data_IF_585915537271
#
_entry.id   IF_585915537271
#
_cell.length_a   1.000
_cell.length_b   1.000
_cell.length_c   1.000
_cell.angle_alpha   90.00
_cell.angle_beta   90.00
_cell.angle_gamma   90.00
#
_symmetry.space_group_name_H-M   'P 1'
#
loop_
_entity.id
_entity.type
_entity.pdbx_description
1 polymer ?
#
# COMPACT_ATOMS: atom_id res chain seq x y z
N UNK A 1 -9.41 -20.77 0.87
CA UNK A 1 -8.29 -21.44 -0.88
C UNK A 1 -7.24 -20.23 -0.52
N UNK A 2 -5.68 -21.27 -0.56
CA UNK A 2 -4.73 -20.60 -0.42
C UNK A 2 -4.04 -20.36 -1.50
N UNK A 3 -3.30 -19.21 -1.50
CA UNK A 3 -2.45 -18.70 -2.72
C UNK A 3 -1.48 -19.43 -2.63
N UNK A 4 -0.53 -19.92 -4.00
CA UNK A 4 0.07 -20.45 -4.06
C UNK A 4 1.45 -19.52 -4.06
N UNK A 5 2.49 -20.38 -3.37
CA UNK A 5 3.74 -19.76 -3.07
C UNK A 5 4.53 -18.73 -4.45
N UNK A 6 4.59 -19.34 -5.90
CA UNK A 6 4.69 -18.70 -6.96
C UNK A 6 3.96 -17.59 -6.78
N UNK A 7 3.09 -17.27 -6.58
CA UNK A 7 1.66 -16.14 -7.24
C UNK A 7 1.95 -15.09 -5.64
N UNK A 8 2.18 -15.63 -4.92
CA UNK A 8 1.98 -15.08 -3.15
C UNK A 8 3.55 -14.51 -3.92
N UNK A 9 4.49 -14.62 -4.44
CA UNK A 9 5.83 -14.13 -4.35
C UNK A 9 5.74 -12.75 -5.67
N UNK A 10 5.27 -12.92 -6.31
CA UNK A 10 4.84 -12.14 -7.59
C UNK A 10 4.04 -10.78 -7.35
N UNK A 11 3.13 -11.19 -6.31
CA UNK A 11 2.02 -10.19 -5.68
C UNK A 11 2.74 -9.53 -5.00
N UNK A 12 3.86 -9.75 -4.11
CA UNK A 12 4.76 -9.27 -2.85
C UNK A 12 5.66 -8.33 -4.06
N UNK A 13 6.01 -9.04 -5.01
CA UNK A 13 7.53 -7.91 -6.02
C UNK A 13 6.40 -6.77 -6.77
N UNK A 14 5.10 -7.33 -7.08
CA UNK A 14 4.52 -6.07 -7.69
C UNK A 14 4.14 -5.14 -6.37
N UNK A 15 3.85 -5.62 -5.15
CA UNK A 15 3.55 -4.47 -4.15
C UNK A 15 4.77 -3.55 -3.75
N UNK A 16 5.95 -4.35 -3.91
CA UNK A 16 7.28 -3.85 -3.06
C UNK A 16 8.30 -3.91 -3.91
N UNK A 17 8.72 -2.35 -4.58
CA UNK A 17 9.87 -2.45 -5.62
C UNK A 17 9.57 -0.62 -6.16
N UNK A 18 9.28 -0.78 -7.45
CA UNK A 18 9.43 0.41 -8.35
C UNK A 18 8.75 1.93 -7.90
N UNK A 19 7.75 1.56 -7.12
CA UNK A 19 6.60 2.76 -6.13
C UNK A 19 7.31 3.07 -5.17
N UNK A 20 8.42 2.56 -4.34
CA UNK A 20 9.23 3.01 -2.85
C UNK A 20 10.56 3.33 -3.64
N UNK A 21 10.65 4.69 -2.68
CA UNK A 21 12.27 5.13 -3.30
C UNK A 21 13.27 4.94 -2.81
N UNK A 22 13.16 3.49 -1.57
CA UNK A 22 14.31 3.04 -1.32
C UNK A 22 14.00 1.81 -2.05
N UNK A 23 15.13 1.40 -2.76
CA UNK A 23 15.33 -0.11 -2.73
C UNK A 23 15.15 -0.91 -1.71
N UNK A 24 15.58 -0.85 -0.58
CA UNK A 24 15.34 -1.77 0.38
C UNK A 24 14.08 -2.08 0.96
N UNK A 25 12.73 -1.04 0.48
CA UNK A 25 11.27 -0.74 0.75
C UNK A 25 11.38 -0.21 2.49
N UNK A 26 12.00 -0.75 3.34
CA UNK A 26 11.98 -0.26 4.94
C UNK A 26 13.38 -0.61 5.45
N UNK A 27 14.05 0.07 5.33
CA UNK A 27 15.73 0.41 5.80
C UNK A 27 15.31 0.80 7.21
N UNK A 28 16.72 0.01 7.88
CA UNK A 28 17.35 0.03 9.00
C UNK A 28 17.87 1.11 9.67
N UNK A 29 18.33 2.45 9.83
CA UNK A 29 19.06 3.13 10.08
C UNK A 29 19.36 3.16 11.33
N UNK A 30 21.11 3.51 12.37
CA UNK A 30 21.64 3.45 12.98
C UNK A 30 21.16 5.29 12.95
N UNK A 31 20.71 5.30 14.31
CA UNK A 31 20.83 6.97 15.03
C UNK A 31 21.72 7.41 15.90
N UNK A 32 21.40 6.70 16.98
CA UNK A 32 23.06 7.09 17.80
C UNK A 32 22.75 5.53 18.99
N UNK A 33 23.93 5.29 19.74
CA UNK A 33 24.33 4.22 20.52
C UNK A 33 23.94 2.90 19.99
N UNK A 34 23.01 2.55 20.59
CA UNK A 34 22.08 1.15 20.10
C UNK A 34 20.67 1.32 19.48
N UNK A 35 20.26 2.43 18.90
CA UNK A 35 19.16 3.13 18.36
C UNK A 35 19.40 2.80 16.85
N UNK A 36 17.98 2.41 16.78
CA UNK A 36 17.67 2.16 15.20
C UNK A 36 16.71 2.78 15.23
N UNK A 37 16.16 3.37 13.96
CA UNK A 37 14.87 3.49 13.41
C UNK A 37 14.89 2.97 12.25
N UNK A 38 13.70 2.28 11.99
CA UNK A 38 13.14 1.57 10.82
C UNK A 38 12.31 2.44 10.43
N UNK A 39 13.00 2.54 8.66
CA UNK A 39 12.13 3.54 8.50
C UNK A 39 10.77 2.93 7.27
N UNK A 40 9.50 3.29 7.55
CA UNK A 40 8.80 3.05 6.37
C UNK A 40 8.13 3.54 5.56
N UNK A 41 8.46 4.82 5.72
CA UNK A 41 7.58 6.30 4.91
C UNK A 41 8.36 6.47 3.16
N UNK A 42 9.06 5.52 3.01
CA UNK A 42 9.53 5.60 1.78
C UNK A 42 8.65 4.97 0.59
N UNK A 43 7.27 5.07 0.96
CA UNK A 43 6.52 4.71 0.05
C UNK A 43 5.60 6.27 -0.65
N UNK A 44 4.86 5.77 -1.49
CA UNK A 44 3.97 6.79 -2.39
C UNK A 44 3.61 7.94 -1.85
N UNK A 45 3.40 7.69 -0.15
CA UNK A 45 2.39 8.47 0.46
C UNK A 45 3.20 8.98 1.39
N UNK A 46 4.39 8.70 1.95
CA UNK A 46 5.28 8.69 3.05
C UNK A 46 4.93 8.16 4.47
N UNK A 47 3.96 7.30 4.12
CA UNK A 47 3.30 7.11 5.48
C UNK A 47 3.58 5.21 5.45
N UNK A 48 3.59 4.76 6.71
CA UNK A 48 3.81 3.29 6.91
C UNK A 48 2.47 2.52 6.92
N UNK A 49 1.50 3.27 6.47
CA UNK A 49 0.31 2.54 5.69
C UNK A 49 0.36 1.72 4.46
N UNK A 50 1.60 2.39 3.47
CA UNK A 50 1.95 1.90 2.12
C UNK A 50 2.31 0.26 2.37
N UNK A 51 2.85 -0.07 3.51
CA UNK A 51 3.36 -1.40 3.88
C UNK A 51 1.76 -2.39 3.84
N UNK A 52 0.62 -1.42 4.06
CA UNK A 52 -0.35 -2.62 3.76
C UNK A 52 -1.41 -3.05 2.91
N UNK A 53 -1.54 -2.09 1.71
CA UNK A 53 -2.25 -1.53 0.52
C UNK A 53 -2.14 -2.34 -0.63
N UNK A 54 -1.09 -3.34 -0.98
CA UNK A 54 -0.84 -3.63 -2.35
C UNK A 54 -1.49 -4.73 -2.80
N UNK A 55 -2.39 -5.44 -1.80
CA UNK A 55 -2.65 -7.23 -2.18
C UNK A 55 -4.04 -7.15 -1.74
N UNK A 56 -4.67 -7.25 -2.69
CA UNK A 56 -6.20 -7.34 -3.03
C UNK A 56 -6.23 -8.54 -4.25
N UNK A 57 -7.55 -9.90 -3.56
CA UNK A 57 -7.68 -10.84 -4.48
C UNK A 57 -8.16 -10.39 -5.84
N UNK A 58 -7.70 -10.71 -6.89
CA UNK A 58 -8.44 -10.27 -8.51
C UNK A 58 -9.75 -11.22 -8.71
N UNK A 59 -10.30 -11.92 -7.90
CA UNK A 59 -11.20 -12.82 -7.78
C UNK A 59 -12.64 -12.33 -7.42
N UNK A 60 -13.05 -11.03 -6.69
CA UNK A 60 -14.26 -10.29 -6.60
C UNK A 60 -14.45 -8.80 -6.86
N UNK A 61 -15.56 -8.58 -7.16
CA UNK A 61 -15.91 -7.48 -6.75
C UNK A 61 -15.89 -6.46 -5.96
N UNK A 62 -15.27 -5.84 -5.38
CA UNK A 62 -15.50 -4.90 -4.19
C UNK A 62 -15.81 -3.37 -4.26
N UNK A 63 -16.50 -2.72 -2.85
CA UNK A 63 -16.44 -1.46 -2.57
C UNK A 63 -15.59 -1.12 -1.31
N UNK A 64 -14.48 -0.56 -1.47
CA UNK A 64 -14.02 -0.25 -0.31
C UNK A 64 -14.35 1.38 -0.35
N UNK A 65 -14.85 1.24 1.33
CA UNK A 65 -14.92 2.69 2.14
C UNK A 65 -14.56 2.64 3.14
N UNK A 66 -14.02 4.33 2.92
CA UNK A 66 -12.91 4.67 4.04
C UNK A 66 -13.27 5.94 4.35
N UNK A 67 -13.36 5.77 5.58
CA UNK A 67 -13.43 7.49 6.27
C UNK A 67 -12.53 7.75 7.56
N UNK A 68 -11.35 8.72 7.27
CA UNK A 68 -10.42 9.19 8.08
C UNK A 68 -9.71 10.42 7.55
N UNK A 69 -9.17 10.69 8.62
CA UNK A 69 -8.42 11.85 8.72
C UNK A 69 -7.06 11.80 8.27
N UNK A 70 -6.53 12.24 7.10
CA UNK A 70 -5.07 12.69 6.80
C UNK A 70 -5.12 11.17 6.62
N UNK A 71 -3.34 10.70 6.20
CA UNK A 71 -2.87 9.53 5.65
C UNK A 71 -3.16 8.68 5.36
N UNK A 72 -4.60 8.30 5.54
CA UNK A 72 -4.98 6.71 5.52
C UNK A 72 -6.04 7.20 4.10
N UNK A 73 -6.25 8.82 3.85
CA UNK A 73 -6.99 8.96 2.39
C UNK A 73 -5.82 8.54 1.40
N UNK A 74 -5.03 8.89 1.48
CA UNK A 74 -3.73 9.20 0.65
C UNK A 74 -3.14 8.02 -0.17
N UNK A 75 -2.99 7.22 1.04
CA UNK A 75 -2.51 5.66 1.41
C UNK A 75 -3.65 4.95 0.09
N UNK A 76 -4.30 4.74 0.65
CA UNK A 76 -5.64 4.19 0.22
C UNK A 76 -6.00 4.91 -1.53
N UNK A 77 -5.90 5.72 -1.98
CA UNK A 77 -6.30 6.15 -3.22
C UNK A 77 -4.86 6.08 -3.46
N UNK A 78 -3.81 6.14 -3.18
CA UNK A 78 -2.35 5.85 -4.57
C UNK A 78 -2.38 4.18 -4.49
N UNK A 79 -2.64 3.11 -3.81
CA UNK A 79 -2.88 1.62 -3.59
C UNK A 79 -4.13 1.74 -4.77
N UNK A 80 -5.17 2.26 -4.72
CA UNK A 80 -6.06 1.67 -5.22
C UNK A 80 -6.26 2.65 -6.95
N UNK A 81 -5.57 3.39 -7.03
CA UNK A 81 -5.26 4.49 -7.85
C UNK A 81 -4.75 4.31 -9.53
N UNK A 82 -3.81 3.38 -8.90
CA UNK A 82 -3.06 2.49 -10.17
C UNK A 82 -3.57 1.16 -10.45
N UNK A 83 -4.72 1.24 -10.02
CA UNK A 83 -5.15 -0.29 -10.58
C UNK A 83 -5.37 -0.55 -12.36
N UNK A 84 -5.10 -1.37 -12.90
CA UNK A 84 -5.07 -1.84 -14.49
C UNK A 84 -6.68 -1.64 -14.66
N UNK A 85 -7.13 -1.58 -16.06
CA UNK A 85 -8.07 -1.24 -16.48
C UNK A 85 -9.20 -2.42 -16.07
N UNK A 86 -9.03 -3.46 -16.08
CA UNK A 86 -9.81 -4.94 -15.50
C UNK A 86 -10.49 -4.84 -14.13
N UNK A 87 -9.13 -4.59 -13.41
CA UNK A 87 -9.46 -4.36 -11.71
C UNK A 87 -9.95 -3.07 -11.61
N UNK A 88 -9.91 -1.80 -12.18
CA UNK A 88 -10.87 -0.84 -11.97
C UNK A 88 -12.43 -0.63 -12.27
N UNK A 89 -12.54 -2.03 -13.28
CA UNK A 89 -13.68 -2.24 -13.54
C UNK A 89 -14.73 -2.71 -12.36
N UNK A 90 -13.64 -3.50 -11.35
CA UNK A 90 -14.01 -4.72 -10.29
C UNK A 90 -14.01 -3.85 -8.94
N UNK A 91 -13.11 -2.91 -8.51
CA UNK A 91 -12.93 -2.04 -7.52
C UNK A 91 -13.59 -0.61 -7.61
N UNK A 92 -14.48 -0.23 -6.85
CA UNK A 92 -15.00 0.77 -6.31
C UNK A 92 -14.31 1.53 -5.34
N UNK A 93 -13.75 3.04 -4.90
CA UNK A 93 -13.51 3.17 -3.99
C UNK A 93 -13.87 4.40 -3.74
N UNK A 94 -14.51 4.98 -2.47
CA UNK A 94 -15.23 6.08 -1.79
C UNK A 94 -14.76 6.35 -0.62
N UNK A 95 -13.72 7.39 -0.32
CA UNK A 95 -13.30 8.53 0.68
C UNK A 95 -14.03 9.28 1.38
N UNK A 96 -14.29 9.29 2.39
CA UNK A 96 -15.07 10.63 2.97
C UNK A 96 -13.80 10.76 3.77
N UNK A 97 -13.80 12.18 3.47
CA UNK A 97 -12.92 13.35 4.42
C UNK A 97 -13.82 14.12 5.27
N UNK A 98 -13.46 14.62 6.52
CA UNK A 98 -14.06 15.64 6.74
C UNK A 98 -13.62 16.93 6.39
N UNK A 99 -14.66 17.74 6.11
CA UNK A 99 -14.84 19.16 6.08
C UNK A 99 -14.51 19.65 7.43
N UNK A 100 -13.29 20.32 7.03
CA UNK A 100 -13.08 21.35 8.08
C UNK A 100 -13.31 22.73 7.68
#
# INVERSE_FOLDING_TARGET
MDIPGTDLRRMVFRAYGVNFASKTVAPVKHHIHNQFVQEFFHGPTASFKDLAFYCLPQMCNYLILVAASGDTDSAVLSGFGSLNDLDRQRVGLLVFFSEE
#
